data_IF_589604938498
#
_entry.id   IF_589604938498
#
_cell.length_a   1.000
_cell.length_b   1.000
_cell.length_c   1.000
_cell.angle_alpha   90.00
_cell.angle_beta   90.00
_cell.angle_gamma   90.00
#
_symmetry.space_group_name_H-M   'P 1'
#
loop_
_entity.id
_entity.type
_entity.pdbx_description
1 polymer ?
#
# COMPACT_ATOMS: atom_id res chain seq x y z
N UNK A 1 9.55 4.67 -4.40
CA UNK A 1 9.94 3.90 -4.09
C UNK A 1 9.58 2.66 -2.92
N UNK A 2 9.01 1.59 -3.71
CA UNK A 2 8.46 0.39 -3.17
C UNK A 2 8.85 -0.58 -3.18
N UNK A 3 8.77 -1.57 -2.21
CA UNK A 3 9.62 -2.40 -2.21
C UNK A 3 8.96 -4.14 -1.88
N UNK A 4 9.41 -5.08 -2.16
CA UNK A 4 8.90 -6.39 -1.78
C UNK A 4 9.26 -6.28 -0.30
N UNK A 5 9.34 -5.81 0.91
CA UNK A 5 9.41 -5.30 2.08
C UNK A 5 9.67 -3.55 2.61
N UNK A 6 9.70 -3.81 3.99
CA UNK A 6 10.19 -1.89 4.05
C UNK A 6 10.82 -1.49 4.06
N UNK A 7 10.90 -0.23 2.69
CA UNK A 7 12.44 0.47 2.29
C UNK A 7 13.29 0.78 3.41
N UNK A 8 12.84 1.37 4.22
CA UNK A 8 13.44 1.46 5.68
C UNK A 8 14.55 0.95 6.15
N UNK A 9 14.43 -0.65 5.93
CA UNK A 9 15.30 -1.32 6.28
C UNK A 9 16.33 -1.68 4.83
N UNK A 10 16.67 -0.76 4.62
CA UNK A 10 17.52 -0.93 3.27
C UNK A 10 18.67 0.05 4.06
N UNK A 11 19.51 -0.22 4.60
CA UNK A 11 21.09 0.69 4.81
C UNK A 11 21.51 1.87 4.16
N UNK A 12 21.24 1.18 2.76
CA UNK A 12 21.53 2.78 1.70
C UNK A 12 20.44 3.45 1.20
N UNK A 13 19.16 3.86 1.91
CA UNK A 13 17.77 4.43 1.98
C UNK A 13 18.21 5.96 0.78
N UNK A 14 19.25 6.81 1.98
CA UNK A 14 19.61 8.01 1.56
C UNK A 14 19.89 7.99 0.52
N UNK A 15 21.37 6.93 -0.15
CA UNK A 15 21.96 7.20 -1.42
C UNK A 15 21.34 6.77 -1.99
N UNK A 16 20.46 5.58 -1.90
CA UNK A 16 19.50 5.32 -3.15
C UNK A 16 18.57 6.56 -3.78
N UNK A 17 18.10 7.37 -3.22
CA UNK A 17 16.86 8.61 -3.03
C UNK A 17 17.37 9.13 -3.77
N UNK A 18 18.95 9.79 -3.39
CA UNK A 18 19.50 11.05 -3.95
C UNK A 18 20.86 10.23 -5.34
N UNK A 19 20.50 9.21 -5.63
CA UNK A 19 21.18 8.66 -6.75
C UNK A 19 19.69 8.53 -7.77
N UNK A 20 19.04 7.92 -7.49
CA UNK A 20 17.67 8.33 -8.28
C UNK A 20 16.66 9.26 -8.58
N UNK A 21 16.96 10.70 -7.33
CA UNK A 21 17.10 12.04 -8.03
C UNK A 21 18.10 12.29 -8.99
N UNK A 22 18.98 11.96 -9.74
CA UNK A 22 20.16 12.24 -10.82
C UNK A 22 20.18 11.34 -12.24
N UNK A 23 19.11 10.49 -12.11
CA UNK A 23 18.15 9.92 -12.99
C UNK A 23 17.01 10.25 -13.49
N UNK A 24 16.35 11.30 -12.86
CA UNK A 24 14.97 11.28 -12.91
C UNK A 24 14.59 12.75 -13.16
N UNK A 25 13.89 13.75 -13.43
CA UNK A 25 13.15 14.97 -13.05
C UNK A 25 11.87 14.86 -12.81
N UNK A 26 11.46 13.62 -12.36
CA UNK A 26 10.04 13.64 -11.57
C UNK A 26 10.29 13.28 -10.26
N UNK A 27 9.17 13.39 -8.92
CA UNK A 27 9.67 13.66 -8.04
C UNK A 27 9.94 12.13 -7.45
N UNK A 28 10.67 12.20 -6.36
CA UNK A 28 11.18 10.67 -5.88
C UNK A 28 10.24 10.46 -4.48
N UNK A 29 9.73 10.07 -4.64
CA UNK A 29 8.19 9.16 -3.78
C UNK A 29 8.98 8.34 -2.89
N UNK A 30 8.51 8.01 -1.46
CA UNK A 30 9.14 6.76 -0.58
C UNK A 30 7.38 5.86 0.19
N UNK A 31 6.63 5.06 -0.31
CA UNK A 31 5.95 4.28 0.67
C UNK A 31 6.88 3.85 1.95
N UNK A 32 6.23 3.76 3.37
CA UNK A 32 6.76 3.33 4.18
C UNK A 32 5.73 3.14 5.37
N UNK A 33 5.88 1.72 6.24
CA UNK A 33 5.09 1.59 6.86
C UNK A 33 5.03 2.35 8.13
N UNK A 34 5.79 3.15 8.44
CA UNK A 34 6.53 4.15 9.93
C UNK A 34 7.09 3.39 10.69
N UNK A 35 7.06 2.16 10.85
CA UNK A 35 7.71 1.55 11.79
C UNK A 35 9.46 1.72 12.33
N UNK A 36 10.09 2.32 11.51
CA UNK A 36 11.40 2.91 12.31
C UNK A 36 11.24 4.30 11.87
N UNK A 37 10.83 5.29 11.98
CA UNK A 37 10.48 6.63 11.98
C UNK A 37 10.89 7.10 13.42
N UNK A 38 10.84 6.18 14.40
CA UNK A 38 11.25 6.78 15.64
C UNK A 38 12.69 6.79 15.19
N UNK A 39 13.50 6.32 14.77
CA UNK A 39 15.16 6.08 14.43
C UNK A 39 15.47 7.73 13.57
N UNK A 40 15.90 8.33 14.07
CA UNK A 40 16.86 9.48 13.63
C UNK A 40 17.73 9.56 12.69
N UNK A 41 18.41 8.43 12.19
CA UNK A 41 19.28 8.49 10.95
C UNK A 41 18.28 7.62 10.06
N UNK A 42 16.65 6.92 10.26
CA UNK A 42 15.85 6.61 9.24
C UNK A 42 15.19 8.08 9.08
N UNK A 43 15.00 8.92 9.07
CA UNK A 43 14.57 10.52 9.58
C UNK A 43 15.30 10.90 8.32
N UNK A 44 16.57 11.31 8.98
CA UNK A 44 17.35 11.38 8.04
C UNK A 44 17.40 11.13 6.26
N UNK A 45 17.80 10.03 6.27
CA UNK A 45 17.77 9.20 5.09
C UNK A 45 16.89 10.00 4.41
N UNK A 46 15.22 9.41 4.78
CA UNK A 46 14.04 9.86 4.00
C UNK A 46 13.88 11.27 3.69
N UNK A 47 14.61 12.30 4.82
CA UNK A 47 14.46 13.88 3.94
C UNK A 47 15.04 13.91 2.60
N UNK A 48 15.88 13.05 2.22
CA UNK A 48 16.05 13.28 0.58
C UNK A 48 15.20 13.08 -0.45
N UNK A 49 13.88 12.57 0.38
CA UNK A 49 12.72 12.14 -0.93
C UNK A 49 11.80 13.30 -0.89
N UNK A 50 11.18 13.60 -2.00
CA UNK A 50 10.44 15.10 -2.56
C UNK A 50 8.91 14.70 -1.78
N UNK A 51 8.57 13.07 -1.52
CA UNK A 51 7.50 12.71 -1.13
C UNK A 51 7.61 11.81 -0.11
N UNK A 52 6.98 11.61 0.79
CA UNK A 52 7.32 10.14 2.00
C UNK A 52 5.91 9.82 2.06
N UNK A 53 4.94 8.45 2.25
CA UNK A 53 3.81 8.26 2.46
C UNK A 53 4.07 7.12 3.61
N UNK A 54 4.24 7.35 5.13
CA UNK A 54 3.89 6.41 5.94
C UNK A 54 2.64 6.36 6.33
N UNK A 55 2.32 5.04 6.67
CA UNK A 55 1.03 4.41 7.19
C UNK A 55 0.53 4.79 8.62
N UNK A 56 -0.56 5.09 9.11
CA UNK A 56 -1.14 5.12 10.17
C UNK A 56 -2.47 4.46 10.33
N UNK A 57 -2.62 3.32 10.23
CA UNK A 57 -3.78 2.52 10.21
C UNK A 57 -4.20 2.15 11.73
N UNK A 58 -3.89 2.50 12.33
CA UNK A 58 -4.27 2.50 13.82
C UNK A 58 -4.18 3.38 14.69
N UNK A 59 -4.68 3.06 15.61
CA UNK A 59 -5.28 4.47 16.80
C UNK A 59 -4.41 4.09 18.34
N UNK A 60 -4.11 3.00 18.39
CA UNK A 60 -3.69 2.57 19.63
C UNK A 60 -3.03 1.13 19.51
N UNK A 61 -2.52 0.88 21.00
CA UNK A 61 -1.72 -0.49 20.88
C UNK A 61 -2.48 -2.02 20.46
N UNK A 62 -3.63 -2.11 20.75
CA UNK A 62 -4.40 -3.27 20.38
C UNK A 62 -4.49 -3.39 18.88
N UNK A 63 -5.24 -2.00 17.97
CA UNK A 63 -5.66 -2.14 16.81
C UNK A 63 -3.80 -2.40 15.98
N UNK A 64 -2.98 -1.39 16.33
CA UNK A 64 -1.73 -1.37 15.67
C UNK A 64 -0.72 -2.85 15.75
N UNK A 65 -1.55 -3.75 16.83
CA UNK A 65 -0.71 -4.90 17.08
C UNK A 65 -2.02 -5.93 15.85
N UNK A 66 -2.97 -5.62 16.15
CA UNK A 66 -3.54 -6.65 14.90
C UNK A 66 -3.59 -6.31 13.62
N UNK A 67 -4.02 -5.40 12.97
CA UNK A 67 -3.70 -4.42 11.74
C UNK A 67 -1.96 -4.87 11.30
N UNK A 68 -1.04 -3.91 11.79
CA UNK A 68 0.24 -3.83 11.24
C UNK A 68 1.28 -4.95 11.80
N UNK A 69 0.61 -5.33 12.90
CA UNK A 69 1.52 -6.66 13.26
C UNK A 69 3.03 -6.69 13.76
N UNK A 70 3.50 -5.94 14.06
CA UNK A 70 4.70 -4.79 14.12
C UNK A 70 5.53 -6.41 15.05
N UNK A 71 6.50 -6.38 14.73
CA UNK A 71 7.73 -6.79 15.07
C UNK A 71 7.52 -6.55 16.64
N UNK A 72 7.82 -7.81 18.15
CA UNK A 72 7.14 -7.62 19.67
C UNK A 72 7.90 -6.42 19.75
N UNK A 73 8.76 -5.80 19.51
CA UNK A 73 9.67 -4.85 20.06
C UNK A 73 9.43 -3.20 19.92
N UNK A 74 8.22 -3.39 18.86
CA UNK A 74 8.04 -1.92 18.39
C UNK A 74 6.92 -1.71 18.63
N UNK A 75 6.40 -0.72 19.34
CA UNK A 75 5.36 -0.23 20.11
C UNK A 75 4.61 0.68 19.45
N UNK A 76 3.38 1.37 19.53
CA UNK A 76 2.68 1.77 18.88
C UNK A 76 2.82 3.51 18.87
N UNK A 77 2.97 3.49 20.20
CA UNK A 77 3.26 4.79 21.14
C UNK A 77 4.63 5.68 20.60
N UNK A 78 5.67 4.25 19.97
CA UNK A 78 7.14 5.05 19.71
C UNK A 78 7.03 4.97 18.00
N UNK A 79 5.99 4.60 17.34
CA UNK A 79 5.94 4.91 15.98
C UNK A 79 5.15 5.86 15.76
N UNK A 80 4.17 6.74 16.25
CA UNK A 80 3.38 7.81 16.54
C UNK A 80 4.30 8.40 16.71
N UNK A 81 5.11 8.56 17.94
CA UNK A 81 6.36 9.77 18.55
C UNK A 81 7.38 9.85 17.12
N UNK A 82 7.55 8.75 16.68
CA UNK A 82 8.27 9.29 15.22
C UNK A 82 7.86 9.63 14.02
N UNK A 83 6.60 9.28 14.07
CA UNK A 83 5.53 9.94 13.23
C UNK A 83 5.36 11.85 13.43
N UNK A 84 5.56 11.69 14.65
CA UNK A 84 5.10 13.42 15.01
C UNK A 84 6.07 14.00 14.89
N UNK A 85 7.48 13.39 15.25
CA UNK A 85 8.98 13.85 15.19
C UNK A 85 8.86 14.13 13.51
N UNK A 86 9.14 13.31 12.74
CA UNK A 86 9.02 13.14 11.13
C UNK A 86 8.22 14.11 11.06
N UNK A 87 6.88 14.21 10.86
CA UNK A 87 5.82 15.65 10.27
C UNK A 87 6.46 17.25 10.44
N UNK A 88 6.79 17.38 11.58
CA UNK A 88 7.67 18.77 11.78
C UNK A 88 9.17 19.00 10.94
N UNK A 89 9.64 17.68 10.94
CA UNK A 89 11.29 18.04 10.06
C UNK A 89 11.27 17.53 9.25
N UNK A 90 10.19 17.05 7.81
CA UNK A 90 10.24 16.99 6.78
C UNK A 90 9.49 17.89 5.94
N UNK A 91 10.18 18.11 5.03
CA UNK A 91 10.51 20.03 4.32
C UNK A 91 9.61 19.17 2.89
N UNK A 92 9.28 18.06 2.43
CA UNK A 92 9.02 17.71 1.53
C UNK A 92 7.16 17.68 1.62
N UNK A 93 6.67 16.87 0.67
CA UNK A 93 5.11 16.60 0.69
C UNK A 93 5.20 15.35 1.80
N UNK A 94 4.14 15.20 2.52
CA UNK A 94 4.10 14.11 3.79
C UNK A 94 2.51 13.81 3.26
N UNK A 95 2.46 12.89 2.60
CA UNK A 95 1.21 12.27 2.25
C UNK A 95 0.87 10.60 3.22
N UNK A 96 0.03 11.00 4.31
CA UNK A 96 -0.53 9.99 5.38
C UNK A 96 -1.46 8.81 4.23
N UNK A 97 -1.24 7.87 4.84
CA UNK A 97 -1.81 6.68 4.40
C UNK A 97 -2.85 5.85 5.50
N UNK A 98 -4.12 5.54 5.21
CA UNK A 98 -4.55 4.77 5.80
C UNK A 98 -5.80 3.26 5.60
N UNK A 99 -5.54 2.48 5.69
CA UNK A 99 -6.03 1.39 5.22
C UNK A 99 -7.21 1.12 6.17
N UNK A 100 -8.23 1.17 5.59
CA UNK A 100 -9.72 0.75 6.09
C UNK A 100 -10.13 -0.74 5.85
N UNK A 101 -9.99 -1.35 7.59
CA UNK A 101 -10.57 -3.02 7.57
C UNK A 101 -11.44 -3.17 8.33
N UNK A 102 -13.08 -3.87 7.83
CA UNK A 102 -14.18 -4.08 8.15
C UNK A 102 -13.64 -4.36 9.52
N UNK A 103 -14.21 -4.37 10.25
CA UNK A 103 -14.60 -4.22 12.10
C UNK A 103 -13.10 -3.87 12.92
N UNK A 104 -12.56 -3.54 12.36
CA UNK A 104 -11.29 -3.14 13.33
C UNK A 104 -11.11 -1.54 13.91
N UNK A 105 -10.62 -0.85 12.35
CA UNK A 105 -10.63 0.83 12.09
C UNK A 105 -11.65 1.16 11.39
N UNK A 106 -12.75 0.10 10.93
CA UNK A 106 -13.85 1.44 10.32
C UNK A 106 -15.23 2.04 11.05
N UNK A 107 -14.89 1.53 12.34
CA UNK A 107 -16.17 1.92 13.01
C UNK A 107 -15.88 3.68 13.92
N UNK A 108 -16.63 4.30 14.51
CA UNK A 108 -17.20 5.84 14.63
C UNK A 108 -15.97 6.16 15.61
N UNK A 109 -15.87 5.12 16.46
CA UNK A 109 -15.36 5.25 17.45
C UNK A 109 -13.60 4.87 17.27
N UNK A 110 -13.61 4.53 16.27
CA UNK A 110 -11.84 4.33 16.02
C UNK A 110 -11.39 5.44 14.89
N UNK A 111 -12.04 5.68 13.82
CA UNK A 111 -12.47 6.65 13.23
C UNK A 111 -11.90 8.27 14.08
N UNK A 112 -13.08 8.44 14.93
CA UNK A 112 -12.38 9.71 15.76
C UNK A 112 -11.20 9.72 16.06
N UNK A 113 -10.68 8.53 16.84
CA UNK A 113 -9.52 8.30 17.40
C UNK A 113 -8.45 8.09 16.68
N UNK A 114 -8.53 7.84 15.30
CA UNK A 114 -7.50 8.03 14.25
C UNK A 114 -7.40 9.84 13.74
N UNK A 115 -8.43 10.43 14.18
CA UNK A 115 -8.40 11.79 13.47
C UNK A 115 -7.74 13.02 14.72
N UNK A 116 -8.04 12.43 15.77
CA UNK A 116 -7.39 13.11 17.12
C UNK A 116 -5.65 12.87 16.96
N UNK A 117 -5.58 11.48 15.99
CA UNK A 117 -3.74 11.59 16.03
C UNK A 117 -3.61 12.74 14.39
N UNK A 118 -4.45 12.44 13.63
CA UNK A 118 -3.85 13.21 12.35
C UNK A 118 -3.86 14.45 12.49
N UNK A 119 -4.97 15.36 13.76
CA UNK A 119 -4.69 16.63 14.39
C UNK A 119 -3.55 16.74 15.21
N UNK A 120 -2.98 15.79 15.17
CA UNK A 120 -1.55 16.19 16.31
C UNK A 120 -0.27 16.07 15.30
N UNK A 121 -0.64 16.19 14.06
CA UNK A 121 0.43 15.82 12.92
C UNK A 121 0.11 17.20 11.53
N UNK A 122 1.72 17.51 11.07
CA UNK A 122 1.56 18.09 9.92
C UNK A 122 1.92 17.58 8.82
N UNK A 123 0.94 17.28 7.83
CA UNK A 123 0.93 17.16 6.52
C UNK A 123 0.09 17.26 5.79
N UNK A 124 0.01 17.04 4.47
CA UNK A 124 -0.13 17.87 3.21
C UNK A 124 -1.70 16.87 2.70
N UNK A 125 -1.47 15.27 2.50
CA UNK A 125 -2.34 15.00 2.12
C UNK A 125 -2.64 13.12 3.05
N UNK A 126 -4.07 13.41 3.22
CA UNK A 126 -4.29 11.59 3.62
C UNK A 126 -5.28 11.06 2.44
N UNK A 127 -4.68 10.03 2.35
CA UNK A 127 -5.08 9.04 1.51
C UNK A 127 -5.68 7.88 2.08
N UNK A 128 -6.82 7.33 2.18
CA UNK A 128 -7.91 6.29 2.05
C UNK A 128 -7.93 5.21 1.44
N UNK A 129 -7.57 3.84 1.89
CA UNK A 129 -7.19 2.99 0.89
C UNK A 129 -8.04 1.48 1.60
N UNK A 130 -8.71 0.79 1.18
CA UNK A 130 -9.20 -0.77 1.47
C UNK A 130 -8.83 -1.52 1.19
N UNK A 131 -8.91 -3.13 1.43
CA UNK A 131 -7.78 -3.93 0.85
C UNK A 131 -8.92 -4.72 -0.35
N UNK A 132 -8.84 -3.25 -1.07
CA UNK A 132 -9.14 -4.41 -2.41
C UNK A 132 -9.03 -5.67 -3.32
N UNK A 133 -7.45 -5.83 -2.79
CA UNK A 133 -7.21 -7.07 -3.32
C UNK A 133 -6.95 -8.13 -2.51
N UNK A 134 -6.93 -9.45 -2.61
CA UNK A 134 -6.99 -10.47 -2.05
C UNK A 134 -5.69 -10.51 -0.80
N UNK A 135 -6.13 -10.53 0.20
CA UNK A 135 -5.23 -10.33 1.62
C UNK A 135 -4.80 -11.64 1.83
N UNK A 136 -3.61 -11.43 2.36
CA UNK A 136 -2.70 -12.74 3.00
C UNK A 136 -3.42 -13.68 3.78
N UNK A 137 -4.43 -12.70 4.83
CA UNK A 137 -5.33 -13.38 5.40
C UNK A 137 -6.83 -13.18 5.16
N UNK A 138 -7.56 -14.63 5.37
CA UNK A 138 -8.67 -14.35 5.05
C UNK A 138 -9.70 -13.99 5.94
N UNK A 139 -9.36 -13.40 6.93
CA UNK A 139 -10.41 -12.78 7.74
C UNK A 139 -10.49 -11.56 7.70
N UNK A 140 -9.54 -10.43 6.88
CA UNK A 140 -9.11 -9.74 6.53
C UNK A 140 -10.41 -9.61 5.24
N UNK A 141 -11.54 -8.39 5.38
CA UNK A 141 -12.49 -7.72 4.84
C UNK A 141 -12.02 -6.20 4.69
N UNK A 142 -12.76 -5.93 2.98
CA UNK A 142 -12.83 -4.46 3.15
C UNK A 142 -14.08 -3.60 3.21
N UNK A 143 -13.82 -2.39 4.16
CA UNK A 143 -15.38 -1.93 5.02
C UNK A 143 -16.60 -2.06 3.53
N UNK A 144 -17.82 -1.77 4.32
CA UNK A 144 -18.55 -1.08 3.61
C UNK A 144 -18.46 0.06 2.71
N UNK A 145 -19.01 0.52 1.57
CA UNK A 145 -19.22 1.74 1.00
C UNK A 145 -19.20 2.62 1.56
N UNK A 146 -20.03 2.57 2.87
CA UNK A 146 -21.17 3.86 3.65
C UNK A 146 -19.92 3.90 4.62
N UNK A 147 -19.51 2.55 5.07
CA UNK A 147 -18.10 3.10 6.14
C UNK A 147 -16.80 3.75 6.02
N UNK A 148 -16.72 3.60 4.07
CA UNK A 148 -15.65 4.20 3.18
C UNK A 148 -16.39 6.04 3.47
N UNK A 149 -17.23 5.92 3.16
CA UNK A 149 -17.71 7.43 2.89
C UNK A 149 -17.69 8.23 4.13
N UNK A 150 -18.16 7.71 5.64
CA UNK A 150 -18.26 8.19 6.74
C UNK A 150 -16.54 8.78 7.07
N UNK A 151 -15.48 7.73 6.72
CA UNK A 151 -14.26 7.78 7.04
C UNK A 151 -13.33 8.81 5.98
N UNK A 152 -14.15 8.75 4.93
CA UNK A 152 -13.59 10.26 4.13
C UNK A 152 -13.64 11.36 4.50
N UNK A 153 -15.23 11.19 5.53
CA UNK A 153 -15.88 12.52 5.47
C UNK A 153 -15.13 13.20 7.03
N UNK A 154 -15.07 12.55 7.94
CA UNK A 154 -14.91 12.44 9.25
C UNK A 154 -13.41 12.62 9.26
N UNK A 155 -12.67 12.10 8.57
CA UNK A 155 -10.96 12.27 8.41
C UNK A 155 -10.66 13.44 7.21
N UNK A 156 -11.09 13.52 6.39
CA UNK A 156 -11.01 14.69 5.09
C UNK A 156 -9.79 14.35 4.62
N UNK A 157 -10.38 12.82 4.27
CA UNK A 157 -8.91 11.90 3.41
C UNK A 157 -9.36 11.89 1.91
N UNK A 158 -8.66 11.42 0.91
CA UNK A 158 -9.00 11.03 -0.06
C UNK A 158 -9.02 9.45 -0.83
N UNK A 159 -10.05 8.97 -1.08
CA UNK A 159 -10.19 7.59 -1.39
C UNK A 159 -9.36 6.97 -2.46
N UNK A 160 -8.32 6.30 -2.44
CA UNK A 160 -7.54 5.68 -3.42
C UNK A 160 -8.52 4.46 -4.30
N UNK A 161 -9.35 4.05 -3.77
CA UNK A 161 -9.85 3.10 -4.83
C UNK A 161 -10.78 3.54 -6.24
N UNK A 162 -10.85 4.55 -5.99
CA UNK A 162 -11.48 5.64 -7.12
C UNK A 162 -10.16 5.66 -8.68
N UNK A 163 -9.04 5.84 -8.15
CA UNK A 163 -8.08 6.10 -9.10
C UNK A 163 -7.50 5.31 -9.93
N UNK A 164 -7.28 4.05 -9.58
CA UNK A 164 -6.92 2.45 -9.89
C UNK A 164 -7.31 1.83 -11.44
N UNK A 165 -7.88 2.68 -12.44
CA UNK A 165 -8.07 2.60 -13.56
C UNK A 165 -6.90 3.18 -14.60
N UNK A 166 -5.79 2.97 -14.31
CA UNK A 166 -4.90 3.21 -15.04
C UNK A 166 -3.91 1.52 -15.53
N UNK A 167 -4.17 0.90 -16.31
CA UNK A 167 -4.20 -0.59 -16.71
C UNK A 167 -1.99 -0.94 -16.81
N UNK A 168 -2.08 -1.98 -16.23
CA UNK A 168 -0.83 -2.74 -15.87
C UNK A 168 0.03 -2.91 -17.51
N UNK A 169 1.28 -2.86 -17.39
CA UNK A 169 2.11 -2.95 -18.30
C UNK A 169 3.26 -3.78 -18.25
N UNK A 170 3.96 -4.49 -19.09
CA UNK A 170 5.30 -5.41 -18.92
C UNK A 170 6.01 -5.45 -20.06
N UNK A 171 7.74 -5.58 -20.21
CA UNK A 171 8.23 -6.08 -21.18
C UNK A 171 8.90 -7.14 -21.28
N UNK A 172 8.15 -7.95 -20.75
CA UNK A 172 8.91 -9.01 -20.78
C UNK A 172 7.62 -9.64 -22.11
N UNK A 173 8.35 -10.56 -23.30
CA UNK A 173 7.25 -10.91 -24.26
C UNK A 173 6.97 -11.64 -24.92
N UNK A 174 6.67 -12.73 -23.68
CA UNK A 174 5.30 -13.92 -23.41
C UNK A 174 5.00 -13.41 -22.38
N UNK A 175 3.38 -13.67 -22.96
CA UNK A 175 2.63 -13.28 -22.30
C UNK A 175 1.75 -13.31 -20.82
N UNK A 176 2.75 -15.09 -20.57
CA UNK A 176 2.00 -16.00 -19.63
C UNK A 176 3.45 -15.08 -18.59
N UNK A 177 4.25 -15.84 -18.69
CA UNK A 177 5.62 -14.74 -18.53
C UNK A 177 5.51 -13.36 -17.60
N UNK A 178 5.07 -12.80 -18.36
CA UNK A 178 4.37 -11.27 -18.35
C UNK A 178 3.38 -10.90 -17.25
N UNK A 179 2.46 -11.94 -17.35
CA UNK A 179 1.48 -12.09 -16.10
C UNK A 179 2.04 -12.30 -14.99
N UNK A 180 2.45 -13.75 -14.96
CA UNK A 180 3.21 -14.34 -13.98
C UNK A 180 4.09 -13.33 -13.56
N UNK A 181 4.73 -12.59 -14.05
CA UNK A 181 5.44 -11.26 -13.29
C UNK A 181 5.39 -10.97 -12.92
N UNK A 182 3.47 -10.16 -12.83
CA UNK A 182 2.82 -8.91 -12.31
C UNK A 182 2.05 -9.81 -11.13
N UNK A 183 1.34 -10.94 -11.27
CA UNK A 183 0.46 -11.57 -10.17
C UNK A 183 1.63 -11.80 -9.00
N UNK A 184 2.98 -12.10 -9.19
CA UNK A 184 3.96 -11.94 -7.86
C UNK A 184 3.87 -11.04 -6.78
N UNK A 185 4.06 -9.94 -7.42
CA UNK A 185 3.85 -8.71 -7.21
C UNK A 185 2.55 -8.29 -6.58
N UNK A 186 1.62 -8.21 -7.54
CA UNK A 186 -0.14 -7.50 -7.54
C UNK A 186 -1.00 -8.07 -7.96
N UNK A 187 -1.43 -9.33 -7.14
CA UNK A 187 -2.39 -10.16 -7.38
C UNK A 187 -3.80 -9.34 -8.53
N UNK A 188 -3.79 -10.19 -9.89
CA UNK A 188 -4.75 -9.28 -11.06
C UNK A 188 -5.96 -10.32 -10.79
N UNK A 189 -7.15 -9.75 -11.08
CA UNK A 189 -8.51 -10.05 -11.40
C UNK A 189 -8.65 -10.71 -12.67
N UNK A 190 -9.86 -11.42 -13.29
CA UNK A 190 -9.90 -11.82 -14.77
C UNK A 190 -9.80 -10.47 -15.40
N UNK A 191 -10.49 -9.60 -15.10
CA UNK A 191 -10.61 -9.00 -15.99
C UNK A 191 -9.28 -7.71 -16.53
N UNK A 192 -8.56 -7.66 -15.04
CA UNK A 192 -7.50 -6.55 -15.56
C UNK A 192 -6.25 -7.75 -15.73
N UNK A 193 -6.22 -8.72 -15.84
CA UNK A 193 -5.84 -9.79 -16.88
C UNK A 193 -6.11 -9.97 -18.16
N UNK A 194 -7.35 -9.68 -18.83
CA UNK A 194 -8.00 -9.74 -19.80
C UNK A 194 -7.71 -8.37 -20.07
N UNK A 195 -7.46 -7.15 -20.11
CA UNK A 195 -7.79 -5.83 -20.27
C UNK A 195 -5.95 -5.93 -20.72
N UNK A 196 -5.07 -6.58 -19.33
CA UNK A 196 -3.68 -6.36 -19.84
C UNK A 196 -3.20 -7.00 -21.05
N UNK A 197 -3.80 -8.08 -21.16
CA UNK A 197 -3.26 -9.28 -22.29
C UNK A 197 -4.12 -8.40 -24.11
N UNK A 198 -5.11 -7.81 -23.71
CA UNK A 198 -5.84 -7.06 -24.74
C UNK A 198 -5.27 -6.15 -25.56
N UNK A 199 -4.37 -5.27 -24.56
CA UNK A 199 -3.71 -3.96 -24.84
C UNK A 199 -2.18 -4.73 -25.50
N UNK A 200 -1.91 -5.60 -25.37
CA UNK A 200 -0.62 -6.57 -25.67
C UNK A 200 -0.74 -6.97 -26.64
N UNK A 201 -2.14 -7.00 -27.15
CA UNK A 201 -2.39 -7.90 -28.77
C UNK A 201 -2.60 -9.33 -28.22
N UNK A 202 -2.99 -9.39 -27.51
CA UNK A 202 -2.65 -11.49 -27.07
C UNK A 202 -3.75 -12.27 -28.01
N UNK A 203 -3.64 -13.13 -28.67
CA UNK A 203 -4.60 -13.63 -29.10
C UNK A 203 -4.99 -14.86 -28.85
N UNK A 204 -4.46 -15.27 -27.52
CA UNK A 204 -4.82 -16.58 -26.94
C UNK A 204 -5.01 -16.29 -25.50
N UNK A 205 -5.77 -15.50 -25.26
CA UNK A 205 -6.09 -15.10 -23.34
C UNK A 205 -6.74 -16.23 -22.81
N UNK A 206 -7.43 -17.09 -23.55
CA UNK A 206 -7.91 -18.54 -23.26
C UNK A 206 -6.76 -19.53 -22.91
N UNK A 207 -5.92 -19.98 -23.56
CA UNK A 207 -4.80 -20.68 -23.17
C UNK A 207 -3.72 -20.07 -21.95
N UNK A 208 -3.77 -18.58 -21.93
CA UNK A 208 -3.22 -18.21 -20.68
C UNK A 208 -3.84 -18.14 -19.45
N UNK A 209 -5.08 -18.35 -19.72
CA UNK A 209 -6.14 -18.27 -18.32
C UNK A 209 -5.91 -20.09 -18.15
N UNK A 210 -6.03 -21.03 -18.70
CA UNK A 210 -5.55 -22.24 -18.82
C UNK A 210 -4.53 -22.95 -18.11
N UNK A 211 -3.45 -21.99 -18.79
CA UNK A 211 -1.74 -22.45 -18.01
C UNK A 211 -2.05 -21.64 -16.53
N UNK A 212 -2.73 -20.19 -16.11
CA UNK A 212 -2.65 -20.11 -14.78
C UNK A 212 -3.13 -21.00 -14.06
N UNK A 213 -4.55 -21.68 -14.46
CA UNK A 213 -4.99 -22.53 -13.61
C UNK A 213 -4.61 -23.56 -13.29
N UNK A 214 -3.77 -24.36 -14.35
CA UNK A 214 -2.68 -25.31 -13.83
C UNK A 214 -1.52 -25.49 -13.23
N UNK A 215 -0.74 -23.86 -13.49
CA UNK A 215 0.43 -23.72 -12.53
C UNK A 215 0.34 -24.29 -11.15
N UNK A 216 1.13 -24.28 -10.33
CA UNK A 216 1.80 -24.82 -9.00
C UNK A 216 2.08 -23.36 -8.56
N UNK A 217 2.58 -22.36 -8.95
CA UNK A 217 3.05 -21.43 -8.95
C UNK A 217 1.88 -20.28 -8.47
N UNK A 218 1.06 -20.36 -8.97
CA UNK A 218 -0.31 -19.73 -8.96
C UNK A 218 -2.02 -20.24 -8.13
N UNK A 219 -1.62 -19.22 -7.14
CA UNK A 219 -2.89 -19.68 -6.65
C UNK A 219 -4.21 -18.80 -7.22
N UNK A 220 -5.38 -19.20 -7.76
CA UNK A 220 -6.59 -18.92 -7.94
C UNK A 220 -7.62 -18.55 -6.33
N UNK A 221 -7.90 -17.37 -6.35
CA UNK A 221 -8.59 -17.25 -5.06
C UNK A 221 -10.03 -16.57 -5.85
N UNK A 222 -11.40 -17.02 -5.05
CA UNK A 222 -12.14 -16.01 -5.70
C UNK A 222 -12.21 -14.90 -4.77
N UNK A 223 -12.63 -13.73 -5.40
CA UNK A 223 -12.70 -12.48 -4.33
C UNK A 223 -13.20 -11.62 -5.28
N UNK A 224 -14.22 -11.06 -4.56
CA UNK A 224 -15.60 -9.77 -4.49
C UNK A 224 -16.57 -10.56 -5.80
N UNK A 225 -16.61 -12.19 -5.78
CA UNK A 225 -17.65 -13.23 -7.06
C UNK A 225 -16.72 -12.68 -8.38
N UNK A 226 -15.25 -12.04 -8.28
CA UNK A 226 -13.94 -12.60 -9.59
C UNK A 226 -13.35 -13.49 -9.04
N UNK A 227 -12.60 -14.18 -10.22
CA UNK A 227 -11.52 -14.92 -10.27
C UNK A 227 -10.02 -14.24 -10.19
N UNK A 228 -9.11 -13.80 -9.21
CA UNK A 228 -8.54 -13.12 -8.55
C UNK A 228 -6.97 -14.03 -8.82
N UNK A 229 -6.15 -13.94 -9.62
CA UNK A 229 -4.74 -14.67 -9.61
C UNK A 229 -3.76 -14.12 -8.87
N UNK A 230 -2.65 -14.75 -8.09
CA UNK A 230 -1.54 -14.64 -7.25
C UNK A 230 -0.78 -15.51 -7.45
N UNK A 231 0.49 -15.04 -7.11
CA UNK A 231 1.86 -15.91 -7.08
C UNK A 231 1.98 -16.60 -6.36
N UNK A 232 2.35 -17.46 -6.20
CA UNK A 232 2.71 -18.73 -4.70
C UNK A 232 4.33 -18.81 -4.74
#
# INVERSE_FOLDING_TARGET
IVGEGEPTLYSRLGELILELKKLTVKPVAVITNGALLADEIVRDELKNADIVLPSLDAHDESSFRKINRPFGKISFARVYQGLQSFSREFAGELWLETMLVKGLNDHEESLARIKELLDGLEYDRLYINTPVRPPAESWVEEPSPESLEKAVALLGGIAIDLASSSGFFSEIEDDYEAVCSIIKRHPMNQHEIRSFLEKRGCQDSAGIFQRLSASQQVEKVIYKGYETYRGV
#
